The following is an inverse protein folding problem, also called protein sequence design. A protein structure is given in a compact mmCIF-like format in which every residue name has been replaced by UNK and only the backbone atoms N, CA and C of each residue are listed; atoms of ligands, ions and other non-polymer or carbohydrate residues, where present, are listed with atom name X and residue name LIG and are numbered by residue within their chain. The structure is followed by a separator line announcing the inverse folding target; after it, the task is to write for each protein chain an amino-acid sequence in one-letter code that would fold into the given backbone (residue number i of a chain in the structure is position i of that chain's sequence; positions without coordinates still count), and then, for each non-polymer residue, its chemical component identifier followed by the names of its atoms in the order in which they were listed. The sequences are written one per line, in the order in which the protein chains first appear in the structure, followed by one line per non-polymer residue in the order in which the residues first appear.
data_IF_260875276879
#
_entry.id   IF_260875276879
#
_cell.length_a   1.000
_cell.length_b   1.000
_cell.length_c   1.000
_cell.angle_alpha   90.00
_cell.angle_beta   90.00
_cell.angle_gamma   90.00
#
_symmetry.space_group_name_H-M   'P 1'
#
loop_
_entity.id
_entity.type
_entity.pdbx_description
1 polymer ?
#
# COMPACT_ATOMS: atom_id res chain seq x y z
N UNK A 1 -10.67 -37.25 -10.38
CA UNK A 1 -12.27 -37.21 -10.52
C UNK A 1 -12.09 -35.74 -9.41
N UNK A 2 -12.46 -34.94 -9.54
CA UNK A 2 -12.13 -33.37 -8.82
C UNK A 2 -14.37 -33.10 -8.58
N UNK A 3 -14.17 -33.25 -7.37
CA UNK A 3 -15.62 -33.31 -7.33
C UNK A 3 -15.94 -31.65 -7.12
N UNK A 4 -16.21 -30.76 -8.21
CA UNK A 4 -16.42 -29.22 -8.28
C UNK A 4 -17.08 -28.76 -6.72
N UNK A 5 -16.73 -27.99 -6.12
CA UNK A 5 -17.16 -27.58 -4.89
C UNK A 5 -18.52 -27.03 -4.89
N UNK A 6 -19.54 -26.93 -4.16
CA UNK A 6 -20.16 -26.02 -4.52
C UNK A 6 -19.96 -24.65 -4.43
N UNK A 7 -20.78 -24.08 -4.97
CA UNK A 7 -20.11 -22.36 -5.34
C UNK A 7 -20.71 -22.08 -3.85
N UNK A 8 -21.75 -22.39 -3.29
CA UNK A 8 -21.53 -21.30 -1.87
C UNK A 8 -20.96 -21.34 -0.65
N UNK A 9 -19.62 -22.56 -1.19
CA UNK A 9 -18.87 -22.99 -0.01
C UNK A 9 -17.62 -21.51 0.14
N UNK A 10 -17.35 -21.50 -1.11
CA UNK A 10 -16.48 -20.21 -1.59
C UNK A 10 -16.76 -18.86 -0.97
N UNK A 11 -18.12 -18.51 -1.20
CA UNK A 11 -18.36 -16.96 -0.79
C UNK A 11 -18.46 -17.09 0.75
N UNK A 12 -18.51 -18.18 1.46
CA UNK A 12 -18.86 -18.59 2.79
C UNK A 12 -17.37 -18.32 3.64
N UNK A 13 -16.54 -18.94 2.43
CA UNK A 13 -15.04 -19.08 3.08
C UNK A 13 -14.29 -17.86 3.24
N UNK A 14 -14.75 -16.80 1.56
CA UNK A 14 -14.27 -15.45 1.66
C UNK A 14 -14.70 -14.54 2.71
N UNK A 15 -16.24 -14.76 3.38
CA UNK A 15 -16.43 -14.06 4.55
C UNK A 15 -15.75 -14.30 5.61
N UNK A 16 -15.68 -15.73 5.87
CA UNK A 16 -14.64 -16.27 7.26
C UNK A 16 -13.78 -15.18 7.67
N UNK A 17 -12.76 -15.35 6.17
CA UNK A 17 -11.40 -14.32 5.86
C UNK A 17 -11.80 -13.36 6.63
N UNK A 18 -12.49 -12.74 5.81
CA UNK A 18 -12.92 -10.53 6.10
C UNK A 18 -13.29 -10.80 7.51
N UNK A 19 -13.42 -11.47 8.05
CA UNK A 19 -14.32 -11.31 9.36
C UNK A 19 -12.76 -11.52 10.65
N UNK A 20 -12.02 -12.18 9.88
CA UNK A 20 -10.34 -12.49 10.60
C UNK A 20 -9.99 -11.10 11.87
N UNK A 21 -9.42 -11.27 12.86
CA UNK A 21 -8.64 -9.73 13.41
C UNK A 21 -7.21 -10.32 12.75
N UNK A 22 -6.48 -8.67 12.46
CA UNK A 22 -5.51 -9.04 12.33
C UNK A 22 -4.18 -9.35 13.29
N UNK A 23 -3.34 -10.11 12.71
CA UNK A 23 -2.21 -10.37 14.05
C UNK A 23 -1.16 -9.30 13.40
N UNK A 24 -0.66 -8.76 15.16
CA UNK A 24 0.17 -8.27 15.22
C UNK A 24 1.58 -8.89 14.07
N UNK A 25 2.46 -8.20 13.12
CA UNK A 25 3.83 -8.96 12.41
C UNK A 25 4.63 -8.92 13.05
N UNK A 26 4.64 -7.57 13.96
CA UNK A 26 5.83 -7.61 15.21
C UNK A 26 5.48 -8.74 16.33
N UNK A 27 6.73 -9.07 16.78
CA UNK A 27 7.31 -10.07 17.30
C UNK A 27 7.38 -11.25 16.99
N UNK A 28 7.18 -12.71 17.76
CA UNK A 28 7.28 -13.97 17.73
C UNK A 28 6.30 -13.90 17.32
N UNK A 29 5.66 -14.62 16.08
CA UNK A 29 4.92 -14.96 15.52
C UNK A 29 4.31 -16.92 15.79
N UNK A 30 3.13 -17.60 16.49
CA UNK A 30 3.28 -18.94 16.44
C UNK A 30 2.83 -19.76 15.12
N UNK A 31 3.83 -19.82 14.41
CA UNK A 31 3.59 -20.15 12.79
C UNK A 31 3.38 -21.71 13.00
N UNK A 32 4.13 -22.42 13.70
CA UNK A 32 3.95 -23.62 13.81
C UNK A 32 2.47 -24.46 14.51
N UNK A 33 1.51 -23.30 14.90
CA UNK A 33 -0.39 -23.32 15.39
C UNK A 33 -0.94 -22.73 13.83
N UNK A 34 -0.41 -22.54 12.38
CA UNK A 34 -1.07 -21.71 11.73
C UNK A 34 -2.06 -23.13 11.41
N UNK A 35 -3.59 -22.58 11.59
CA UNK A 35 -4.58 -23.45 11.31
C UNK A 35 -5.13 -23.53 9.46
N UNK A 36 -5.25 -22.84 8.96
CA UNK A 36 -5.54 -22.58 7.86
C UNK A 36 -4.96 -21.55 6.99
N UNK A 37 -5.21 -22.03 5.53
CA UNK A 37 -4.29 -21.17 4.38
C UNK A 37 -4.70 -20.96 3.68
N UNK A 38 -5.17 -19.76 2.79
CA UNK A 38 -5.66 -19.24 1.75
C UNK A 38 -4.39 -18.71 0.65
N UNK A 39 -4.54 -19.00 -0.07
CA UNK A 39 -3.91 -18.14 -1.10
C UNK A 39 -4.75 -17.22 -2.17
N UNK A 40 -4.08 -16.18 -2.15
CA UNK A 40 -4.71 -15.19 -3.21
C UNK A 40 -4.04 -14.71 -4.19
N UNK A 41 -4.30 -14.92 -5.70
CA UNK A 41 -2.95 -14.50 -6.87
C UNK A 41 -3.75 -13.71 -7.08
N UNK A 42 -2.41 -12.72 -7.02
CA UNK A 42 -2.30 -11.39 -7.67
C UNK A 42 -1.15 -11.52 -8.62
N UNK A 43 -1.48 -10.45 -10.17
CA UNK A 43 -0.37 -10.50 -10.81
C UNK A 43 1.33 -10.77 -10.89
N UNK A 44 1.56 -10.18 -9.14
CA UNK A 44 2.65 -9.68 -8.87
C UNK A 44 3.24 -11.14 -8.39
N UNK A 45 2.99 -12.23 -8.04
CA UNK A 45 3.68 -13.37 -7.64
C UNK A 45 2.29 -14.06 -6.32
N UNK A 46 1.40 -13.65 -6.01
CA UNK A 46 0.06 -13.64 -5.27
C UNK A 46 0.62 -13.69 -3.70
N UNK A 47 -0.23 -14.34 -2.89
CA UNK A 47 -0.29 -13.91 -1.32
C UNK A 47 -0.54 -14.78 -0.40
N UNK A 48 0.11 -15.58 0.71
CA UNK A 48 -0.25 -16.68 1.40
C UNK A 48 -0.84 -15.58 2.33
N UNK A 49 -2.49 -15.84 2.72
CA UNK A 49 -3.19 -15.45 4.27
C UNK A 49 -3.18 -16.80 5.03
N UNK A 50 -2.72 -16.62 5.97
CA UNK A 50 -2.30 -17.71 7.01
C UNK A 50 -3.36 -17.24 8.40
N UNK A 51 -3.93 -17.99 9.15
CA UNK A 51 -4.91 -18.29 10.43
C UNK A 51 -3.66 -18.42 11.44
N UNK A 52 -3.20 -17.89 12.19
CA UNK A 52 -2.45 -18.21 13.52
C UNK A 52 -3.53 -18.03 14.76
N UNK A 53 -3.20 -18.47 15.76
CA UNK A 53 -4.13 -18.00 17.20
C UNK A 53 -4.25 -16.87 17.30
N UNK A 54 -3.35 -15.53 17.61
CA UNK A 54 -3.45 -14.35 17.48
C UNK A 54 -4.26 -13.71 16.20
N UNK A 55 -4.67 -14.05 15.38
CA UNK A 55 -5.47 -13.58 14.13
C UNK A 55 -5.18 -14.21 12.79
N UNK A 56 -5.45 -13.19 11.71
CA UNK A 56 -4.65 -13.29 10.23
C UNK A 56 -3.56 -13.11 10.34
N UNK A 57 -1.87 -13.14 8.96
CA UNK A 57 -1.07 -12.56 8.77
C UNK A 57 -1.05 -12.96 7.18
N UNK A 58 -0.48 -12.27 6.07
CA UNK A 58 -0.21 -12.33 5.43
C UNK A 58 1.23 -12.52 5.01
N UNK A 59 1.24 -13.22 3.98
CA UNK A 59 3.24 -13.67 3.70
C UNK A 59 2.50 -13.46 2.37
N UNK A 60 3.99 -12.82 1.76
CA UNK A 60 4.28 -12.13 -0.16
C UNK A 60 5.63 -13.49 0.04
N UNK A 61 5.70 -14.04 -1.13
CA UNK A 61 6.81 -14.68 -1.37
C UNK A 61 7.37 -14.18 -2.43
N UNK A 62 8.72 -14.67 -2.99
CA UNK A 62 9.49 -13.74 -3.75
C UNK A 62 10.18 -12.22 -3.10
N UNK A 63 11.58 -12.16 -3.97
CA UNK A 63 12.09 -11.10 -2.58
C UNK A 63 11.41 -9.86 -2.70
N UNK A 64 10.78 -9.91 -1.46
CA UNK A 64 10.49 -8.38 -1.41
C UNK A 64 11.30 -7.22 -2.05
N UNK A 65 10.62 -6.57 -2.30
CA UNK A 65 11.33 -5.31 -3.07
C UNK A 65 11.50 -4.48 -2.16
N UNK A 66 12.67 -4.16 -2.15
CA UNK A 66 13.10 -3.22 -1.12
C UNK A 66 12.43 -1.70 -1.43
N UNK A 67 11.55 -1.32 -2.17
CA UNK A 67 10.67 -0.54 -2.64
C UNK A 67 9.37 -0.25 -1.58
N UNK A 68 8.85 -1.75 -1.75
CA UNK A 68 7.87 -2.10 -0.49
C UNK A 68 7.62 -1.42 0.95
N UNK A 69 9.37 -1.92 1.10
CA UNK A 69 9.79 -1.60 2.71
C UNK A 69 10.16 -0.58 2.62
N UNK A 70 10.56 0.43 1.89
CA UNK A 70 10.61 1.76 1.81
C UNK A 70 9.48 2.64 1.73
N UNK A 71 8.54 2.11 1.10
CA UNK A 71 7.60 3.11 0.70
C UNK A 71 6.55 2.89 1.54
N UNK A 72 6.54 1.85 2.77
CA UNK A 72 5.81 1.61 3.65
C UNK A 72 6.30 2.45 4.86
N UNK A 73 7.94 2.50 5.29
CA UNK A 73 8.38 3.15 5.98
C UNK A 73 8.43 4.90 5.99
N UNK A 74 8.49 4.90 4.77
CA UNK A 74 8.01 6.43 4.41
C UNK A 74 6.52 6.74 4.91
N UNK A 75 5.67 5.72 4.45
CA UNK A 75 4.24 5.75 4.81
C UNK A 75 4.25 6.44 6.14
N UNK A 76 4.50 5.06 6.93
CA UNK A 76 4.38 5.21 8.24
C UNK A 76 5.08 7.03 8.93
N UNK A 77 6.10 6.64 8.53
CA UNK A 77 7.05 8.44 8.81
C UNK A 77 6.02 9.67 8.37
N UNK A 78 5.52 9.66 7.82
CA UNK A 78 4.15 10.37 7.13
C UNK A 78 2.63 10.15 7.42
N UNK A 79 2.68 9.62 8.39
CA UNK A 79 1.34 9.50 9.00
C UNK A 79 0.42 8.85 7.81
N UNK A 80 0.39 8.38 6.99
CA UNK A 80 -0.24 7.38 5.93
C UNK A 80 -0.27 6.37 6.14
N UNK A 81 -1.49 5.89 6.16
CA UNK A 81 -2.24 4.32 6.34
C UNK A 81 -1.95 3.55 5.26
N UNK A 82 -0.83 2.80 5.18
CA UNK A 82 -0.32 1.35 4.34
C UNK A 82 -0.43 0.21 5.58
N UNK A 83 -0.85 -0.92 5.00
CA UNK A 83 -0.60 -2.25 5.20
C UNK A 83 0.96 -2.25 6.21
N UNK A 84 1.24 -2.34 7.16
CA UNK A 84 2.54 -2.70 7.93
C UNK A 84 3.39 -3.81 7.26
N UNK A 85 4.63 -3.80 6.74
CA UNK A 85 5.56 -4.65 6.00
C UNK A 85 6.72 -5.08 7.02
N UNK A 86 6.81 -6.57 7.35
CA UNK A 86 8.18 -6.56 7.76
C UNK A 86 8.90 -7.90 6.99
N UNK A 87 10.46 -7.68 6.80
CA UNK A 87 11.12 -8.57 6.01
C UNK A 87 11.83 -9.64 6.67
N UNK A 88 11.36 -10.81 6.40
CA UNK A 88 11.87 -11.79 7.11
C UNK A 88 13.09 -12.49 5.77
N UNK A 89 14.25 -12.35 6.33
CA UNK A 89 15.67 -12.63 5.73
C UNK A 89 16.08 -14.42 6.15
N UNK A 90 16.72 -15.17 5.66
CA UNK A 90 16.95 -16.39 5.97
C UNK A 90 18.28 -15.78 6.50
N UNK A 91 18.16 -16.73 7.57
CA UNK A 91 19.70 -16.59 8.29
C UNK A 91 20.23 -17.98 8.38
N UNK A 92 21.35 -18.13 7.26
CA UNK A 92 21.94 -18.98 7.03
C UNK A 92 22.07 -20.18 8.14
N UNK A 93 22.31 -19.44 9.36
CA UNK A 93 23.20 -20.12 10.47
C UNK A 93 22.15 -19.95 11.63
N UNK A 94 21.32 -19.72 11.61
CA UNK A 94 20.36 -19.75 13.06
C UNK A 94 19.55 -21.37 12.89
N UNK A 95 19.62 -22.12 13.72
CA UNK A 95 18.60 -22.91 14.07
C UNK A 95 17.20 -22.68 14.07
N UNK A 96 16.81 -21.34 14.45
CA UNK A 96 15.16 -21.06 15.09
C UNK A 96 15.31 -19.97 13.45
N UNK A 97 15.43 -20.17 12.13
CA UNK A 97 15.20 -19.21 11.24
C UNK A 97 13.63 -19.24 10.96
N UNK A 98 12.88 -17.97 11.12
CA UNK A 98 11.74 -17.72 11.46
C UNK A 98 11.37 -18.15 9.69
N UNK A 99 12.43 -17.96 8.75
CA UNK A 99 11.83 -18.36 7.41
C UNK A 99 11.44 -19.98 7.14
N UNK A 100 12.31 -20.66 7.47
CA UNK A 100 11.74 -22.04 7.81
C UNK A 100 10.75 -22.15 8.12
N UNK A 101 10.20 -21.98 9.39
CA UNK A 101 8.98 -21.68 10.44
C UNK A 101 7.89 -21.59 9.47
N UNK A 102 7.97 -20.38 8.88
CA UNK A 102 6.87 -19.92 7.94
C UNK A 102 6.42 -21.03 6.98
N UNK A 103 7.70 -21.39 6.19
CA UNK A 103 7.66 -22.30 4.99
C UNK A 103 6.93 -23.71 5.53
N UNK A 104 7.22 -23.98 6.82
CA UNK A 104 6.49 -25.53 7.37
C UNK A 104 5.31 -25.18 7.63
N UNK A 105 4.85 -23.81 8.07
CA UNK A 105 3.27 -23.28 8.56
C UNK A 105 2.56 -23.31 7.25
N UNK A 106 2.91 -23.12 5.74
CA UNK A 106 2.24 -22.61 4.72
C UNK A 106 2.46 -24.14 4.22
N UNK A 107 3.04 -25.43 4.68
CA UNK A 107 3.12 -26.69 4.15
C UNK A 107 1.79 -27.44 4.97
N UNK A 108 1.91 -27.07 6.29
CA UNK A 108 1.14 -28.04 7.13
C UNK A 108 -0.70 -27.74 7.47
N UNK A 109 -0.54 -25.96 7.53
CA UNK A 109 -1.86 -25.64 7.29
C UNK A 109 -2.97 -26.11 6.71
N UNK A 110 -4.19 -26.30 6.92
CA UNK A 110 -5.05 -26.57 6.15
C UNK A 110 -5.66 -25.41 4.93
N UNK A 111 -5.28 -26.03 3.96
CA UNK A 111 -5.35 -25.03 2.63
C UNK A 111 -6.77 -24.98 1.66
N UNK A 112 -7.14 -24.19 1.09
CA UNK A 112 -8.29 -24.64 0.37
C UNK A 112 -8.15 -25.50 -1.12
N UNK A 113 -6.82 -25.72 -1.76
CA UNK A 113 -6.40 -26.16 -3.17
C UNK A 113 -4.94 -26.70 -2.64
N UNK A 114 -4.69 -27.94 -2.93
CA UNK A 114 -3.54 -29.05 -3.01
C UNK A 114 -2.82 -28.22 -3.95
N UNK A 115 -3.66 -28.19 -5.22
CA UNK A 115 -2.40 -27.77 -6.16
C UNK A 115 -1.70 -26.33 -6.47
N UNK A 116 -2.95 -25.00 -5.29
CA UNK A 116 -2.11 -23.97 -4.96
C UNK A 116 -1.00 -23.95 -4.10
N UNK A 117 -1.04 -25.37 -3.01
CA UNK A 117 -0.21 -25.48 -2.49
C UNK A 117 1.16 -26.12 -2.98
N UNK A 118 1.02 -26.96 -4.19
CA UNK A 118 2.42 -27.02 -4.65
C UNK A 118 2.98 -25.89 -5.56
N UNK A 119 2.10 -24.84 -6.23
CA UNK A 119 2.72 -23.68 -7.11
C UNK A 119 3.32 -22.88 -5.75
N UNK A 120 2.96 -22.47 -4.72
CA UNK A 120 3.00 -21.60 -3.53
C UNK A 120 4.68 -22.41 -3.17
N UNK A 121 4.48 -23.99 -3.19
CA UNK A 121 5.85 -24.15 -2.83
C UNK A 121 7.00 -23.75 -3.61
N UNK A 122 6.30 -23.94 -5.00
CA UNK A 122 7.88 -23.99 -6.04
C UNK A 122 8.43 -21.94 -6.06
N UNK A 123 6.92 -21.31 -5.73
CA UNK A 123 7.27 -19.99 -5.40
C UNK A 123 7.95 -19.66 -4.27
N UNK A 124 7.86 -19.89 -3.12
CA UNK A 124 8.72 -19.80 -1.36
C UNK A 124 9.93 -20.71 -1.62
N UNK A 125 10.45 -21.62 -2.23
CA UNK A 125 11.41 -22.39 -2.28
C UNK A 125 12.49 -21.93 -3.02
N UNK A 126 12.67 -20.59 -3.88
CA UNK A 126 13.19 -19.84 -4.99
C UNK A 126 13.87 -18.76 -3.62
N UNK A 127 15.01 -19.46 -2.59
CA UNK A 127 15.46 -18.66 -1.76
C UNK A 127 15.61 -17.64 -1.62
N UNK A 128 15.01 -16.49 -1.24
CA UNK A 128 15.52 -15.25 -0.95
C UNK A 128 14.31 -14.87 0.90
N UNK A 129 14.59 -13.24 0.96
CA UNK A 129 13.55 -12.79 1.71
C UNK A 129 12.09 -12.95 1.45
N UNK A 130 10.98 -13.40 2.45
CA UNK A 130 10.74 -12.72 2.47
C UNK A 130 9.37 -11.48 3.35
N UNK A 131 8.67 -11.40 2.83
CA UNK A 131 7.14 -10.22 3.18
C UNK A 131 6.32 -10.64 4.07
N UNK A 132 6.27 -10.55 5.78
CA UNK A 132 5.06 -10.45 6.65
C UNK A 132 4.27 -9.46 6.62
N UNK A 133 3.19 -9.26 5.48
CA UNK A 133 2.51 -8.52 5.93
C UNK A 133 1.34 -8.03 6.63
N UNK A 134 0.97 -7.21 6.91
CA UNK A 134 -0.53 -6.70 7.91
C UNK A 134 -1.99 -7.10 6.93
N UNK A 135 -2.11 -8.32 7.58
CA UNK A 135 -3.54 -8.76 7.28
C UNK A 135 -4.83 -7.71 7.40
N UNK A 136 -5.28 -7.07 6.64
CA UNK A 136 -6.15 -5.79 7.00
C UNK A 136 -7.58 -6.65 6.76
N UNK A 137 -8.65 -6.52 7.84
CA UNK A 137 -9.93 -6.81 7.81
C UNK A 137 -10.68 -5.61 7.35
N UNK A 138 -11.17 -5.99 6.18
CA UNK A 138 -11.64 -5.04 5.42
C UNK A 138 -12.14 -5.77 3.76
N UNK A 139 -12.76 -5.02 2.74
CA UNK A 139 -12.74 -5.42 1.40
C UNK A 139 -11.89 -4.41 0.65
N UNK A 140 -11.46 -4.80 -0.24
CA UNK A 140 -10.54 -3.82 -1.10
C UNK A 140 -11.97 -2.96 -2.07
N UNK A 141 -11.72 -1.76 -2.23
CA UNK A 141 -12.46 -0.79 -2.80
C UNK A 141 -12.72 -0.76 -4.49
N UNK A 142 -13.43 -2.16 -4.79
CA UNK A 142 -13.48 -3.10 -5.43
C UNK A 142 -15.11 -3.73 -5.47
N UNK A 143 -15.90 -3.59 -6.58
CA UNK A 143 -17.46 -4.20 -6.55
C UNK A 143 -18.45 -3.95 -5.06
N UNK A 144 -19.47 -4.78 -5.38
CA UNK A 144 -20.57 -4.61 -4.34
C UNK A 144 -20.27 -4.77 -2.83
N UNK A 145 -19.01 -5.09 -2.68
CA UNK A 145 -18.86 -4.83 -0.73
C UNK A 145 -18.09 -3.45 -0.93
N UNK A 146 -17.58 -2.96 -1.76
CA UNK A 146 -16.95 -1.69 -1.03
C UNK A 146 -18.20 -0.57 -1.70
N UNK A 147 -19.18 -0.97 -3.16
CA UNK A 147 -20.31 -0.61 -3.27
C UNK A 147 -21.37 0.00 -1.40
N UNK A 148 -21.46 -1.59 -1.08
CA UNK A 148 -22.17 -1.48 0.20
C UNK A 148 -21.86 0.03 1.28
N UNK A 149 -20.18 -0.76 1.59
CA UNK A 149 -19.43 -0.11 2.52
C UNK A 149 -19.34 1.61 2.43
N UNK A 150 -19.26 2.58 1.07
CA UNK A 150 -19.94 3.85 0.99
C UNK A 150 -20.81 4.05 0.64
N UNK A 151 -21.80 3.00 0.50
CA UNK A 151 -23.11 3.61 0.36
C UNK A 151 -24.34 3.21 2.02
N UNK A 152 -23.76 3.05 2.58
CA UNK A 152 -24.87 2.31 3.70
C UNK A 152 -25.25 3.37 4.59
N UNK A 153 -26.86 2.88 4.40
CA UNK A 153 -27.48 3.99 4.23
C UNK A 153 -27.96 4.74 5.66
N UNK A 154 -27.60 4.21 6.60
CA UNK A 154 -27.92 4.36 8.36
C UNK A 154 -26.72 4.88 9.02
N UNK A 155 -25.54 4.82 8.48
CA UNK A 155 -24.37 5.50 8.82
C UNK A 155 -23.26 6.58 8.36
N UNK A 156 -23.44 6.56 7.17
CA UNK A 156 -22.89 7.08 5.91
C UNK A 156 -21.35 6.56 5.67
N UNK A 157 -20.48 7.78 4.41
CA UNK A 157 -19.23 7.19 4.87
C UNK A 157 -18.29 7.38 5.85
N UNK A 158 -17.37 6.28 6.02
CA UNK A 158 -16.74 6.05 7.30
C UNK A 158 -16.18 7.53 7.05
N UNK A 159 -16.44 7.96 8.63
CA UNK A 159 -15.65 9.18 9.03
C UNK A 159 -14.28 9.55 8.08
N UNK A 160 -13.74 10.55 7.59
CA UNK A 160 -12.42 10.80 6.46
C UNK A 160 -12.11 9.90 5.49
N UNK A 161 -13.17 8.63 5.43
CA UNK A 161 -12.83 8.03 3.97
C UNK A 161 -12.03 8.53 3.02
N UNK A 162 -13.07 9.90 2.36
CA UNK A 162 -12.62 10.51 1.28
C UNK A 162 -11.30 11.09 2.10
N UNK A 163 -11.07 11.97 2.48
CA UNK A 163 -10.23 12.43 3.47
C UNK A 163 -8.35 11.82 3.19
N UNK A 164 -8.89 10.38 3.81
CA UNK A 164 -7.72 9.16 4.21
C UNK A 164 -6.68 9.09 2.46
N UNK A 165 -8.27 9.07 1.88
CA UNK A 165 -7.91 8.53 0.06
C UNK A 165 -7.41 9.23 -0.22
N UNK A 166 -7.27 11.06 -0.21
CA UNK A 166 -6.33 12.08 -0.78
C UNK A 166 -5.38 11.99 0.06
N UNK A 167 -5.08 11.89 1.29
CA UNK A 167 -3.42 11.65 1.38
C UNK A 167 -3.06 10.13 1.29
N UNK A 168 -3.53 9.28 0.97
CA UNK A 168 -2.84 8.17 -0.11
C UNK A 168 -2.53 8.34 -1.35
N UNK A 169 -3.62 9.50 -2.06
CA UNK A 169 -3.10 9.45 -3.72
C UNK A 169 -1.78 10.68 -3.67
N UNK A 170 -1.86 11.38 -1.92
CA UNK A 170 -0.55 12.33 -2.49
C UNK A 170 0.83 11.37 -2.42
N UNK A 171 0.46 11.00 -1.34
CA UNK A 171 1.97 10.02 -1.23
C UNK A 171 2.40 9.01 -1.75
N UNK A 172 1.38 8.30 -2.93
CA UNK A 172 1.22 7.74 -4.55
C UNK A 172 1.89 8.80 -5.28
N UNK A 173 1.92 9.94 -5.33
CA UNK A 173 2.62 11.15 -6.12
C UNK A 173 4.28 10.88 -5.65
N UNK A 174 4.14 10.97 -4.37
CA UNK A 174 5.99 10.84 -3.62
C UNK A 174 6.34 9.54 -4.27
N UNK A 175 5.72 8.47 -4.43
CA UNK A 175 6.69 7.27 -4.77
C UNK A 175 6.68 6.66 -6.39
N UNK A 176 5.65 7.82 -7.23
CA UNK A 176 5.50 7.68 -8.34
C UNK A 176 4.71 6.15 -8.39
N UNK A 177 3.86 5.94 -7.68
CA UNK A 177 3.29 4.91 -7.42
C UNK A 177 1.68 5.24 -8.39
N UNK A 178 2.05 4.39 -9.70
CA UNK A 178 0.82 4.67 -10.85
C UNK A 178 -0.32 3.52 -10.59
N UNK A 179 0.29 2.92 -9.69
CA UNK A 179 -0.87 1.12 -9.88
C UNK A 179 -2.38 1.23 -8.90
N UNK A 180 -2.48 2.24 -7.93
CA UNK A 180 -3.51 2.48 -7.53
C UNK A 180 -4.52 3.35 -7.63
N UNK A 181 -4.23 4.76 -7.82
CA UNK A 181 -5.41 5.97 -8.42
C UNK A 181 -4.89 6.70 -9.44
N UNK A 182 -5.74 7.16 -10.24
CA UNK A 182 -5.29 7.81 -11.73
C UNK A 182 -4.77 9.35 -11.73
N UNK A 183 -4.53 9.69 -10.74
CA UNK A 183 -4.49 11.12 -10.10
C UNK A 183 -2.75 11.78 -11.15
N UNK A 184 -1.96 11.35 -11.12
CA UNK A 184 -0.84 11.88 -11.72
C UNK A 184 0.22 11.06 -12.83
N UNK A 185 -1.37 10.20 -13.32
CA UNK A 185 -1.19 9.06 -14.14
C UNK A 185 -2.05 8.96 -15.24
N UNK A 186 -2.53 8.28 -17.06
CA UNK A 186 -3.32 8.80 -17.75
C UNK A 186 -3.94 6.67 -17.62
N UNK A 187 -3.54 6.53 -16.58
CA UNK A 187 -4.36 4.70 -16.59
C UNK A 187 -5.07 4.84 -15.51
N UNK A 188 -6.11 3.54 -15.96
CA UNK A 188 -7.30 3.44 -14.96
C UNK A 188 -7.06 3.60 -13.18
N UNK A 189 -6.16 3.50 -13.27
CA UNK A 189 -5.69 2.30 -11.41
C UNK A 189 -6.32 1.52 -11.27
N UNK A 190 -6.16 1.04 -10.13
CA UNK A 190 -6.30 -0.72 -9.39
C UNK A 190 -6.66 0.09 -7.92
N UNK A 191 -8.12 -0.15 -8.05
CA UNK A 191 -8.79 0.27 -6.50
C UNK A 191 -8.59 -1.24 -5.68
N UNK A 192 -8.14 -2.36 -6.72
CA UNK A 192 -8.11 -3.50 -5.76
C UNK A 192 -7.07 -3.94 -4.78
N UNK A 193 -5.99 -2.30 -4.85
CA UNK A 193 -4.63 -2.06 -3.94
C UNK A 193 -5.41 -0.86 -2.99
N UNK A 194 -6.26 -0.81 -2.62
CA UNK A 194 -7.03 0.01 -1.67
C UNK A 194 -7.90 -1.01 -0.85
N UNK A 195 -7.87 -1.06 0.75
CA UNK A 195 -8.61 -1.54 1.12
C UNK A 195 -9.67 -0.57 1.91
N UNK A 196 -10.67 -1.37 2.14
CA UNK A 196 -11.62 -0.43 3.30
C UNK A 196 -12.02 -1.21 4.12
N UNK A 197 -11.07 -0.27 5.15
CA UNK A 197 -11.28 -1.22 6.74
C UNK A 197 -11.85 -0.83 7.73
N UNK A 198 -12.57 -1.94 8.17
CA UNK A 198 -13.72 -1.71 9.27
C UNK A 198 -13.36 -1.24 11.01
N UNK A 199 -12.17 -1.56 11.24
CA UNK A 199 -11.60 -1.26 12.09
C UNK A 199 -10.08 -0.33 12.74
N UNK A 200 -9.54 -0.07 11.75
CA UNK A 200 -8.00 0.50 11.93
C UNK A 200 -7.80 1.61 10.90
N UNK A 201 -9.22 2.69 10.57
CA UNK A 201 -8.80 3.08 9.59
C UNK A 201 -9.63 2.91 8.22
N UNK A 202 -10.56 4.34 7.72
CA UNK A 202 -11.36 3.68 6.61
C UNK A 202 -10.49 3.39 5.11
N UNK A 203 -9.35 3.81 4.99
CA UNK A 203 -8.77 3.84 3.93
C UNK A 203 -7.42 3.11 4.16
N UNK A 204 -6.77 2.10 3.74
CA UNK A 204 -5.49 1.28 3.76
C UNK A 204 -4.69 1.33 2.32
N UNK A 205 -3.94 1.76 2.02
CA UNK A 205 -2.74 1.16 0.73
C UNK A 205 -2.20 -0.16 1.25
N UNK A 206 -2.49 -1.23 0.12
CA UNK A 206 -2.08 -2.21 0.04
C UNK A 206 -0.91 -2.29 -1.05
N UNK A 207 0.37 -3.36 -1.05
CA UNK A 207 1.03 -3.22 -2.34
C UNK A 207 1.61 -2.70 -2.94
N UNK A 208 2.43 -1.85 -1.90
CA UNK A 208 3.33 -0.38 -1.97
C UNK A 208 4.45 -1.09 -3.08
N UNK A 209 4.51 0.20 -3.64
CA UNK A 209 5.39 0.10 -4.39
C UNK A 209 5.83 1.64 -4.96
N UNK A 210 7.19 1.70 -5.34
CA UNK A 210 7.83 3.29 -5.90
C UNK A 210 8.55 2.68 -6.71
N UNK A 211 8.50 3.80 -7.85
CA UNK A 211 8.92 3.51 -9.07
C UNK A 211 9.67 4.86 -9.68
N UNK A 212 11.23 5.03 -9.72
CA UNK A 212 11.86 6.08 -9.35
C UNK A 212 12.00 5.99 -10.94
N UNK A 213 12.28 7.23 -11.63
CA UNK A 213 12.38 7.60 -12.94
C UNK A 213 13.37 8.15 -13.39
N UNK A 214 14.69 7.48 -14.04
CA UNK A 214 15.71 7.19 -14.55
C UNK A 214 16.09 8.25 -15.91
N UNK A 215 15.16 8.40 -16.46
CA UNK A 215 15.30 9.04 -17.39
C UNK A 215 14.63 10.93 -17.91
N UNK A 216 15.40 11.53 -17.89
CA UNK A 216 15.59 12.74 -17.36
C UNK A 216 13.92 13.53 -18.10
N UNK A 217 13.59 13.19 -19.18
CA UNK A 217 12.40 13.82 -19.67
C UNK A 217 11.30 12.82 -19.16
N UNK A 218 11.37 12.03 -18.88
CA UNK A 218 10.24 11.25 -18.28
C UNK A 218 9.93 11.81 -16.94
N UNK A 219 11.04 11.81 -15.86
CA UNK A 219 10.97 12.83 -14.66
C UNK A 219 10.49 14.11 -14.81
N UNK A 220 10.86 14.81 -15.84
CA UNK A 220 10.46 15.88 -15.86
C UNK A 220 8.38 15.82 -16.26
N UNK A 221 8.44 15.37 -17.21
CA UNK A 221 6.79 15.08 -17.79
C UNK A 221 6.36 14.32 -16.78
N UNK A 222 6.78 13.81 -15.70
CA UNK A 222 6.48 13.00 -14.11
C UNK A 222 5.58 14.52 -13.13
N UNK A 223 7.08 14.92 -13.28
CA UNK A 223 6.98 16.13 -12.29
C UNK A 223 5.98 17.41 -12.70
N UNK A 224 5.79 17.67 -14.23
CA UNK A 224 4.98 18.22 -14.41
C UNK A 224 3.03 18.09 -13.94
N UNK A 225 3.14 16.79 -14.21
CA UNK A 225 2.30 16.41 -14.02
C UNK A 225 1.65 16.64 -12.39
N UNK A 226 2.38 16.53 -11.42
CA UNK A 226 2.33 16.19 -10.12
C UNK A 226 1.87 17.93 -9.60
N UNK A 227 2.72 18.64 -10.51
CA UNK A 227 2.53 20.27 -10.35
C UNK A 227 1.23 20.61 -10.55
N UNK A 228 0.49 20.10 -12.18
CA UNK A 228 -0.84 20.15 -12.41
C UNK A 228 -1.66 19.79 -11.47
N UNK A 229 -1.62 18.48 -10.68
CA UNK A 229 -2.32 18.10 -9.79
C UNK A 229 -2.18 18.26 -8.61
N UNK A 230 -1.15 19.22 -8.08
CA UNK A 230 -1.01 19.78 -6.89
C UNK A 230 -1.80 21.24 -6.77
N UNK A 231 -1.88 21.82 -7.93
CA UNK A 231 -2.44 23.18 -8.47
C UNK A 231 -4.11 22.71 -8.42
N UNK A 232 -4.73 21.71 -9.63
CA UNK A 232 -5.96 21.34 -9.12
C UNK A 232 -6.24 21.16 -7.51
N UNK A 233 -5.36 19.80 -6.75
CA UNK A 233 -6.33 20.38 -5.30
C UNK A 233 -6.22 21.14 -4.86
N UNK A 234 -5.57 22.26 -4.95
CA UNK A 234 -5.73 23.83 -4.47
C UNK A 234 -7.08 24.68 -5.00
N UNK A 235 -6.54 24.68 -6.17
CA UNK A 235 -7.51 25.56 -7.14
C UNK A 235 -8.90 25.21 -7.56
N UNK A 236 -8.76 23.90 -7.61
CA UNK A 236 -10.16 23.19 -8.15
C UNK A 236 -10.21 23.02 -9.84
N UNK A 237 -8.90 23.69 -10.65
CA UNK A 237 -8.78 23.69 -11.69
C UNK A 237 -8.18 22.72 -12.30
N UNK A 238 -8.58 22.18 -13.17
CA UNK A 238 -8.14 20.96 -14.14
C UNK A 238 -9.44 19.45 -13.99
N UNK A 239 -8.72 18.61 -14.73
CA UNK A 239 -9.21 17.43 -14.82
C UNK A 239 -8.47 16.30 -14.38
N UNK A 240 -7.58 15.77 -13.40
CA UNK A 240 -7.02 15.15 -12.59
C UNK A 240 -7.88 14.24 -11.81
N UNK A 241 -8.54 15.18 -10.92
CA UNK A 241 -9.47 14.48 -9.85
C UNK A 241 -10.44 14.23 -10.53
N UNK A 242 -11.03 14.49 -11.68
CA UNK A 242 -12.13 13.65 -12.72
C UNK A 242 -11.80 12.41 -13.07
N UNK A 243 -10.87 12.50 -13.23
CA UNK A 243 -10.06 10.52 -13.71
C UNK A 243 -9.62 9.97 -12.51
N UNK A 244 -9.75 10.64 -11.74
CA UNK A 244 -10.13 9.83 -9.96
C UNK A 244 -11.59 9.36 -9.59
N UNK A 245 -12.71 10.02 -9.92
CA UNK A 245 -13.81 10.50 -9.79
C UNK A 245 -14.39 9.10 -10.55
N UNK A 246 -13.98 9.25 -12.03
CA UNK A 246 -14.40 7.98 -12.38
C UNK A 246 -14.06 6.66 -12.63
N UNK A 247 -12.65 6.59 -11.96
CA UNK A 247 -11.71 5.45 -11.72
C UNK A 247 -12.75 4.90 -9.97
N UNK A 248 -13.19 5.48 -9.12
CA UNK A 248 -14.25 5.15 -8.00
C UNK A 248 -15.20 4.64 -8.53
N UNK A 249 -16.17 5.78 -9.64
CA UNK A 249 -17.37 5.06 -10.25
C UNK A 249 -17.57 3.64 -10.80
N UNK A 250 -16.41 3.92 -11.81
CA UNK A 250 -16.29 2.15 -12.28
C UNK A 250 -16.15 1.33 -11.63
N UNK A 251 -15.17 1.21 -10.47
CA UNK A 251 -14.73 0.27 -9.77
C UNK A 251 -16.05 0.04 -8.28
N UNK A 252 -16.40 1.36 -7.87
CA UNK A 252 -17.35 0.78 -6.73
C UNK A 252 -18.93 1.29 -7.15
N UNK A 253 -19.34 1.83 -8.34
CA UNK A 253 -20.64 2.26 -8.89
C UNK A 253 -20.51 3.52 -7.70
N UNK A 254 -20.34 4.38 -6.81
CA UNK A 254 -19.98 5.54 -6.38
C UNK A 254 -20.06 6.28 -6.85
N UNK A 255 -21.04 7.60 -6.69
CA UNK A 255 -21.06 8.48 -7.70
C UNK A 255 -20.10 9.83 -6.71
N UNK A 256 -19.66 10.18 -6.53
CA UNK A 256 -19.18 11.06 -5.19
C UNK A 256 -19.43 12.53 -5.88
N UNK A 257 -19.91 12.96 -4.69
CA UNK A 257 -20.08 14.82 -4.57
C UNK A 257 -19.75 15.66 -5.11
N UNK A 258 -19.54 16.79 -5.00
CA UNK A 258 -19.16 17.95 -4.70
C UNK A 258 -18.38 17.74 -3.62
N UNK A 259 -19.20 17.90 -2.52
CA UNK A 259 -18.53 17.87 -1.35
C UNK A 259 -17.48 16.87 -0.78
N UNK A 260 -17.70 15.62 -1.13
CA UNK A 260 -16.98 14.25 -1.46
C UNK A 260 -15.26 14.80 -2.00
N UNK A 261 -15.63 15.02 -2.92
CA UNK A 261 -14.29 15.53 -4.02
C UNK A 261 -13.57 16.73 -3.43
N UNK A 262 -14.23 17.69 -2.54
CA UNK A 262 -13.35 18.76 -2.06
C UNK A 262 -12.98 17.98 -0.98
N UNK A 263 -13.32 17.10 0.10
CA UNK A 263 -12.52 16.12 1.32
C UNK A 263 -11.48 15.53 0.42
N UNK A 264 -11.79 14.64 -0.29
CA UNK A 264 -10.69 14.23 -0.82
C UNK A 264 -9.53 15.15 -1.24
N UNK A 265 -9.42 16.39 -2.33
CA UNK A 265 -8.70 17.62 -2.49
C UNK A 265 -7.76 17.74 -1.45
N UNK A 266 -8.91 18.00 0.25
CA UNK A 266 -8.11 18.54 1.02
C UNK A 266 -7.14 17.89 2.26
N UNK A 267 -7.60 16.41 2.04
CA UNK A 267 -6.60 15.28 2.61
C UNK A 267 -5.64 15.20 1.36
N UNK A 268 -5.49 15.26 0.15
CA UNK A 268 -3.89 15.53 -0.69
C UNK A 268 -3.54 16.49 -0.58
N UNK A 269 -4.02 17.97 0.14
CA UNK A 269 -3.32 19.21 0.30
C UNK A 269 -2.65 18.93 1.60
N UNK A 270 -3.16 18.24 2.45
CA UNK A 270 -3.25 18.19 3.86
C UNK A 270 -1.60 17.66 4.26
N UNK A 271 -1.63 16.39 3.60
CA UNK A 271 -0.19 15.49 3.16
C UNK A 271 0.83 16.47 2.61
N UNK A 272 0.35 17.23 1.29
CA UNK A 272 1.63 17.97 0.28
C UNK A 272 2.14 19.08 1.36
N UNK A 273 1.53 19.34 2.22
CA UNK A 273 1.52 20.69 3.04
C UNK A 273 2.47 20.16 4.18
N UNK A 274 1.96 19.11 5.00
CA UNK A 274 2.96 18.43 5.74
C UNK A 274 4.64 18.05 5.19
N UNK A 275 4.23 17.71 3.70
CA UNK A 275 5.81 17.44 3.24
C UNK A 275 6.51 18.84 2.70
N UNK A 276 5.71 19.80 2.64
CA UNK A 276 6.46 21.13 2.33
C UNK A 276 6.88 21.24 3.73
N UNK A 277 6.24 21.37 4.73
CA UNK A 277 6.77 21.85 6.48
C UNK A 277 7.96 21.02 6.46
N UNK A 278 8.29 19.77 5.95
CA UNK A 278 9.49 19.07 6.24
C UNK A 278 10.54 19.68 5.45
N UNK A 279 10.30 20.29 4.20
CA UNK A 279 11.57 20.60 3.43
C UNK A 279 11.63 21.96 3.87
N UNK A 280 10.77 23.09 4.57
CA UNK A 280 10.65 24.37 5.26
C UNK A 280 12.00 24.02 6.22
N UNK A 281 11.21 23.10 6.90
CA UNK A 281 12.30 22.65 8.18
C UNK A 281 13.24 22.20 8.21
N UNK A 282 13.84 21.46 7.18
CA UNK A 282 15.05 20.40 6.77
C UNK A 282 15.32 19.43 7.58
N UNK A 283 14.28 18.89 7.74
CA UNK A 283 13.36 17.68 8.40
C UNK A 283 13.26 16.28 7.02
N UNK A 284 13.03 17.32 6.04
CA UNK A 284 12.77 16.05 4.79
C UNK A 284 13.98 14.88 4.65
N UNK A 285 15.33 15.35 4.77
CA UNK A 285 16.00 14.60 4.86
C UNK A 285 17.28 13.69 5.95
N UNK A 286 16.97 14.49 6.86
CA UNK A 286 16.96 13.30 7.91
C UNK A 286 15.88 12.18 8.26
N UNK A 287 14.59 12.96 7.46
CA UNK A 287 13.92 11.64 7.95
C UNK A 287 14.02 10.50 6.52
N UNK A 288 14.16 10.91 5.19
CA UNK A 288 14.73 10.05 4.40
C UNK A 288 15.83 9.25 4.58
N UNK A 289 16.83 10.06 5.41
CA UNK A 289 17.80 9.12 6.16
C UNK A 289 17.54 7.96 6.74
N UNK A 290 16.78 8.29 7.41
CA UNK A 290 16.24 7.31 8.57
C UNK A 290 15.55 6.12 8.05
N UNK A 291 14.87 6.35 7.32
CA UNK A 291 13.71 5.37 6.35
C UNK A 291 14.97 4.73 5.78
N UNK A 292 15.73 5.47 5.04
CA UNK A 292 17.05 4.35 4.07
C UNK A 292 17.66 3.71 5.39
N UNK A 293 18.15 4.29 6.39
CA UNK A 293 18.76 3.38 7.03
C UNK A 293 18.13 2.17 7.89
N UNK A 294 16.88 2.07 8.08
CA UNK A 294 15.88 1.06 8.65
C UNK A 294 15.76 0.22 7.61
N UNK A 295 15.51 0.35 5.59
CA UNK A 295 15.38 -0.39 4.93
C UNK A 295 16.89 -1.45 4.66
N UNK A 296 17.78 -0.63 5.28
CA UNK A 296 19.01 -0.83 4.48
C UNK A 296 19.41 -2.04 5.82
N UNK A 297 19.09 -1.82 7.09
CA UNK A 297 19.66 -2.82 7.69
C UNK A 297 18.54 -3.98 7.84
N UNK A 298 16.84 -3.84 7.70
CA UNK A 298 16.49 -4.93 7.04
C UNK A 298 17.24 -6.32 5.96
N UNK A 299 17.63 -5.27 5.56
CA UNK A 299 18.44 -6.14 3.94
C UNK A 299 20.02 -6.74 3.88
N UNK A 300 20.25 -6.53 5.42
CA UNK A 300 22.15 -6.65 5.98
C UNK A 300 22.56 -8.15 6.06
N UNK A 301 23.20 -8.29 4.86
CA UNK A 301 23.53 -10.14 4.33
C UNK A 301 22.76 -10.19 2.86
N UNK A 302 22.14 -9.56 2.70
CA UNK A 302 21.45 -9.65 1.56
C UNK A 302 22.53 -10.05 0.54
N UNK A 303 21.99 -10.87 -0.66
CA UNK A 303 23.24 -10.72 -2.03
C UNK A 303 22.47 -9.68 -2.52
N UNK A 304 23.55 -8.39 -3.14
CA UNK A 304 23.50 -7.60 -3.90
C UNK A 304 22.69 -6.35 -2.95
N UNK A 305 23.77 -6.05 -1.64
CA UNK A 305 23.75 -4.98 -0.70
C UNK A 305 23.86 -3.31 -1.12
N UNK A 306 25.27 -3.50 -2.16
CA UNK A 306 25.37 -2.07 -3.40
C UNK A 306 23.76 -1.65 -3.92
N UNK A 307 23.36 -3.14 -5.02
CA UNK A 307 22.48 -2.58 -5.14
C UNK A 307 21.30 -2.34 -4.95
N UNK A 308 20.78 -2.64 -3.25
CA UNK A 308 19.90 -2.40 -2.80
C UNK A 308 20.27 -1.02 -2.09
N UNK A 309 21.17 0.04 -1.74
CA UNK A 309 21.87 0.78 -1.80
C UNK A 309 21.42 2.12 -2.46
N UNK A 310 21.79 1.95 -4.14
CA UNK A 310 21.95 2.55 -4.79
C UNK A 310 20.35 2.74 -5.40
N UNK A 311 19.71 1.43 -5.48
CA UNK A 311 18.20 2.10 -5.19
C UNK A 311 17.19 2.69 -4.36
N UNK A 312 18.05 2.53 -2.56
CA UNK A 312 17.32 3.23 -1.98
C UNK A 312 17.95 4.93 -2.35
N UNK A 313 19.01 5.08 -2.92
CA UNK A 313 19.37 6.56 -3.16
C UNK A 313 18.61 7.25 -4.28
N UNK A 314 18.06 6.17 -5.32
CA UNK A 314 17.32 6.94 -6.33
C UNK A 314 16.03 7.10 -5.74
N UNK A 315 15.29 5.94 -4.51
CA UNK A 315 14.02 6.46 -4.07
C UNK A 315 14.01 7.91 -3.17
N UNK A 316 14.90 8.07 -2.36
CA UNK A 316 15.25 9.40 -1.88
C UNK A 316 15.18 10.72 -3.12
N UNK A 317 16.23 10.31 -3.70
CA UNK A 317 16.12 11.75 -5.15
C UNK A 317 14.59 11.95 -5.45
N UNK A 318 14.17 10.93 -5.96
CA UNK A 318 12.50 10.90 -6.69
C UNK A 318 11.45 11.28 -5.54
N UNK A 319 11.09 11.16 -4.18
CA UNK A 319 10.53 12.03 -2.87
C UNK A 319 11.26 13.56 -2.63
N UNK A 320 12.34 13.17 -3.21
CA UNK A 320 12.81 14.95 -3.22
C UNK A 320 12.42 15.53 -3.97
N UNK A 321 12.64 15.43 -5.28
CA UNK A 321 12.59 15.98 -6.27
C UNK A 321 10.61 16.29 -6.61
N UNK A 322 9.81 15.32 -6.31
CA UNK A 322 8.51 15.62 -5.50
C UNK A 322 8.10 16.79 -4.87
N UNK A 323 8.91 16.62 -3.61
CA UNK A 323 8.59 17.50 -2.70
C UNK A 323 8.94 19.07 -2.79
N UNK A 324 10.19 18.94 -3.90
CA UNK A 324 10.58 20.43 -4.41
C UNK A 324 9.47 21.14 -5.06
N UNK A 325 8.59 20.40 -6.36
CA UNK A 325 7.85 20.97 -7.12
C UNK A 325 6.60 21.50 -6.05
N UNK A 326 6.33 20.52 -5.33
CA UNK A 326 4.82 20.52 -4.26
C UNK A 326 5.10 21.73 -3.66
N UNK A 327 6.79 22.09 -2.97
CA UNK A 327 6.84 23.31 -1.85
C UNK A 327 6.79 24.63 -3.30
N UNK A 328 7.23 24.23 -4.59
CA UNK A 328 6.82 25.65 -5.29
C UNK A 328 5.78 26.06 -5.87
N UNK A 329 4.83 24.55 -5.90
CA UNK A 329 3.54 25.23 -6.04
C UNK A 329 2.47 25.78 -5.31
N UNK A 330 3.28 25.64 -3.70
CA UNK A 330 2.15 25.63 -2.70
C UNK A 330 2.70 27.37 -1.89
N UNK A 331 4.06 27.47 -2.18
CA UNK A 331 4.41 28.85 -1.57
C UNK A 331 4.03 30.14 -2.76
N UNK A 332 3.40 29.58 -3.77
CA UNK A 332 3.24 30.42 -4.68
C UNK A 332 1.52 30.75 -4.32
N UNK A 333 1.06 30.37 -3.62
CA UNK A 333 -0.45 30.26 -3.45
C UNK A 333 -0.24 31.97 -2.97
N UNK A 334 -1.11 32.97 -3.62
CA UNK A 334 -1.43 33.98 -2.74
C UNK A 334 -1.58 33.86 -1.30
N UNK A 335 -1.10 34.43 -0.26
CA UNK A 335 -1.02 34.24 0.76
C UNK A 335 -2.72 34.91 0.90
N UNK A 336 -3.66 34.06 1.44
CA UNK A 336 -4.67 34.46 1.71
C UNK A 336 -5.27 35.77 2.24
N UNK A 337 -5.88 36.67 1.70
CA UNK A 337 -5.58 37.92 2.31
C UNK A 337 -6.90 37.50 3.84
N UNK A 338 -5.80 37.26 4.41
CA UNK A 338 -6.26 37.17 5.87
C UNK A 338 -7.87 37.95 6.41
N UNK A 339 -9.13 37.27 5.72
CA UNK A 339 -10.54 37.84 5.88
C UNK A 339 -10.82 38.85 6.83
N UNK A 340 -11.38 39.95 7.38
CA UNK A 340 -11.30 40.49 8.58
C UNK A 340 -12.06 40.02 9.68
#
# INVERSE_FOLDING_TARGET
RERARAPGSLAQDAQAWESLPSASIDGDLAWDQASRLAYRDGNSGGIFVLQLPCGAVCVKGGACVIGELFSQRLASALGVRTAAVRVVSPDAWAAEDECRRIRAAIQTAAGEDEQLKLQARMKLVRNGSMAVVEFINGCVMMGMPANRLLRQAEGGVPEGTWQQLGRLMAFDMLLNNFDRLPLAWTNEGNLGNVMLGASQGAVVGIDQSIHPISHPDGLRKYLDRVREATVEARDQESNHFEAVKAAVLINTGVELTASEMQTMRNGCLELLGEVVRLVASQELEPLLKAVSADCLGAFRGALGAEEIAQRVVTFCQLVSDVASVVQGVLADAPAEAEGP
#
